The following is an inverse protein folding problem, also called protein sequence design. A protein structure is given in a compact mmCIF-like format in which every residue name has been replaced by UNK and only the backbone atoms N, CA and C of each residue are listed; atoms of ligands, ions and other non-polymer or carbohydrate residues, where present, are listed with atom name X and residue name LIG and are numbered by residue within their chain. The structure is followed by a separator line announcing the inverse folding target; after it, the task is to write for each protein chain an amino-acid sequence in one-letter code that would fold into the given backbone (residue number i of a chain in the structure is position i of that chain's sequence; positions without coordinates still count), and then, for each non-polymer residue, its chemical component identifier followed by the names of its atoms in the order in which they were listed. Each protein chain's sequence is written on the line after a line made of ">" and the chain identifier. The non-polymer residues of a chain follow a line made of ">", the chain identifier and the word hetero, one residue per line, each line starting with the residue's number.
data_IF_043710124931
#
_entry.id   IF_043710124931
#
_cell.length_a   1.000
_cell.length_b   1.000
_cell.length_c   1.000
_cell.angle_alpha   90.00
_cell.angle_beta   90.00
_cell.angle_gamma   90.00
#
_symmetry.space_group_name_H-M   'P 1'
#
loop_
_entity.id
_entity.type
_entity.pdbx_description
1 polymer ?
#
# COMPACT_ATOMS: atom_id res chain seq x y z
N UNK A 1 -24.41 -41.17 -1.76
CA UNK A 1 -24.97 -41.78 -3.02
C UNK A 1 -25.11 -41.30 -4.04
N UNK A 2 -24.34 -41.98 -4.99
CA UNK A 2 -25.02 -41.26 -6.77
C UNK A 2 -24.65 -40.01 -7.29
N UNK A 3 -23.55 -39.82 -7.75
CA UNK A 3 -23.17 -40.12 -9.24
C UNK A 3 -23.64 -39.82 -10.42
N UNK A 4 -23.29 -37.88 -11.62
CA UNK A 4 -22.29 -38.92 -12.56
C UNK A 4 -23.28 -38.30 -13.83
N UNK A 5 -22.33 -37.92 -14.58
CA UNK A 5 -22.96 -37.55 -16.38
C UNK A 5 -22.52 -36.35 -16.93
N UNK A 6 -21.73 -35.56 -17.48
CA UNK A 6 -21.21 -35.77 -18.71
C UNK A 6 -21.46 -35.46 -19.87
N UNK A 7 -20.59 -34.48 -20.47
CA UNK A 7 -20.23 -34.13 -22.02
C UNK A 7 -20.75 -34.83 -23.47
N UNK A 8 -21.69 -34.08 -23.90
CA UNK A 8 -21.87 -34.18 -25.53
C UNK A 8 -21.98 -33.28 -26.79
N UNK A 9 -21.05 -33.24 -27.38
CA UNK A 9 -20.88 -33.13 -29.17
C UNK A 9 -21.87 -31.78 -29.19
N UNK A 10 -21.31 -30.58 -30.23
CA UNK A 10 -20.82 -30.97 -31.38
C UNK A 10 -21.50 -30.24 -32.72
N UNK A 11 -21.87 -29.46 -33.28
CA UNK A 11 -22.00 -28.97 -34.75
C UNK A 11 -22.99 -29.69 -35.34
N UNK A 12 -24.68 -28.40 -35.92
CA UNK A 12 -25.23 -28.38 -36.84
C UNK A 12 -25.34 -26.95 -37.70
N UNK A 13 -24.75 -27.24 -38.91
CA UNK A 13 -25.05 -26.17 -39.76
C UNK A 13 -26.25 -24.79 -39.42
N UNK A 14 -25.75 -23.66 -39.71
CA UNK A 14 -25.37 -22.72 -41.33
C UNK A 14 -26.69 -23.28 -41.93
N UNK A 15 -27.47 -22.92 -42.37
CA UNK A 15 -29.02 -22.45 -43.23
C UNK A 15 -30.39 -22.45 -42.85
N UNK A 16 -30.53 -20.93 -43.18
CA UNK A 16 -31.72 -20.22 -43.15
C UNK A 16 -31.66 -18.82 -43.59
N UNK A 17 -32.13 -18.52 -44.50
CA UNK A 17 -32.63 -16.86 -44.25
C UNK A 17 -31.69 -15.98 -44.43
N UNK A 18 -30.95 -15.29 -45.44
CA UNK A 18 -30.88 -14.14 -46.53
C UNK A 18 -32.50 -14.03 -47.15
N UNK A 19 -32.30 -12.37 -46.92
CA UNK A 19 -32.88 -11.67 -47.92
C UNK A 19 -34.03 -10.97 -46.97
N UNK A 20 -33.81 -9.58 -46.91
CA UNK A 20 -33.41 -8.54 -48.03
C UNK A 20 -33.44 -6.86 -47.59
N UNK A 21 -32.36 -6.30 -48.27
CA UNK A 21 -32.64 -5.11 -47.96
C UNK A 21 -30.90 -4.14 -48.43
N UNK A 22 -30.58 -3.74 -48.93
CA UNK A 22 -29.49 -2.84 -49.11
C UNK A 22 -29.73 -1.33 -49.28
N UNK A 23 -28.70 -0.58 -49.20
CA UNK A 23 -27.06 -0.63 -48.73
C UNK A 23 -27.46 0.56 -47.46
N UNK A 24 -26.27 1.12 -46.78
CA UNK A 24 -25.73 2.30 -47.05
C UNK A 24 -24.59 2.08 -45.06
N UNK A 25 -23.36 2.58 -45.35
CA UNK A 25 -22.01 2.69 -44.18
C UNK A 25 -21.59 2.19 -43.29
N UNK A 26 -21.14 0.73 -43.25
CA UNK A 26 -19.69 0.82 -42.92
C UNK A 26 -18.86 -0.32 -43.82
N UNK A 27 -17.68 0.57 -44.24
CA UNK A 27 -16.58 0.05 -44.80
C UNK A 27 -16.21 -1.37 -44.83
N UNK A 28 -15.92 -1.74 -45.27
CA UNK A 28 -15.49 -3.58 -44.96
C UNK A 28 -13.89 -3.42 -44.51
N UNK A 29 -13.26 -4.06 -43.66
CA UNK A 29 -11.85 -3.76 -43.85
C UNK A 29 -11.55 -5.00 -44.58
N UNK A 30 -10.34 -4.57 -45.58
CA UNK A 30 -10.17 -5.07 -46.46
C UNK A 30 -9.41 -6.64 -46.04
N UNK A 31 -9.52 -7.91 -46.74
CA UNK A 31 -8.19 -9.10 -46.01
C UNK A 31 -7.23 -8.71 -46.51
N UNK A 32 -6.95 -7.59 -47.50
CA UNK A 32 -5.51 -7.34 -47.94
C UNK A 32 -4.67 -6.36 -47.58
N UNK A 33 -5.57 -5.29 -46.35
CA UNK A 33 -4.71 -5.46 -45.02
C UNK A 33 -3.77 -6.25 -44.14
N UNK A 34 -4.90 -7.14 -44.32
CA UNK A 34 -3.80 -8.70 -43.10
C UNK A 34 -2.98 -9.22 -43.52
N UNK A 35 -2.57 -9.13 -44.85
CA UNK A 35 -1.49 -9.67 -45.79
C UNK A 35 -0.32 -8.58 -46.15
N UNK A 36 -1.52 -7.39 -45.94
CA UNK A 36 0.01 -6.37 -45.92
C UNK A 36 0.60 -5.90 -44.30
N UNK A 37 -0.05 -6.41 -43.39
CA UNK A 37 0.49 -5.97 -42.20
C UNK A 37 1.46 -7.88 -42.16
N UNK A 38 0.84 -8.84 -42.28
CA UNK A 38 1.66 -10.38 -42.38
C UNK A 38 3.16 -9.84 -43.24
N UNK A 39 3.16 -9.16 -44.73
CA UNK A 39 4.12 -8.78 -45.40
C UNK A 39 4.98 -7.49 -44.55
N UNK A 40 4.39 -6.50 -43.84
CA UNK A 40 5.40 -6.07 -43.46
C UNK A 40 5.60 -6.52 -41.92
N UNK A 41 5.03 -7.12 -41.35
CA UNK A 41 5.93 -8.25 -40.29
C UNK A 41 7.08 -9.03 -40.98
N UNK A 42 6.60 -9.87 -41.85
CA UNK A 42 7.79 -10.40 -42.46
C UNK A 42 9.32 -9.58 -42.99
N UNK A 43 8.63 -8.45 -43.68
CA UNK A 43 9.96 -7.39 -44.05
C UNK A 43 10.87 -6.69 -42.73
N UNK A 44 9.55 -6.60 -41.61
CA UNK A 44 10.87 -6.08 -40.66
C UNK A 44 10.81 -7.62 -39.95
N UNK A 45 10.84 -8.89 -40.20
CA UNK A 45 11.67 -9.95 -39.73
C UNK A 45 12.55 -10.35 -40.81
N UNK A 46 12.73 -9.75 -42.09
CA UNK A 46 13.79 -10.57 -43.11
C UNK A 46 14.86 -9.10 -43.22
N UNK A 47 14.48 -7.89 -42.62
CA UNK A 47 15.37 -6.85 -43.07
C UNK A 47 16.15 -6.39 -41.22
N UNK A 48 16.94 -7.71 -40.85
CA UNK A 48 18.98 -7.07 -40.10
C UNK A 48 17.70 -7.20 -38.79
N UNK A 49 17.13 -7.74 -38.07
CA UNK A 49 18.23 -7.69 -36.75
C UNK A 49 19.80 -8.54 -36.99
N UNK A 50 20.31 -8.32 -37.51
CA UNK A 50 22.31 -8.56 -37.48
C UNK A 50 21.40 -9.10 -35.86
N UNK A 51 21.96 -10.52 -35.45
CA UNK A 51 22.25 -11.22 -34.43
C UNK A 51 23.78 -10.14 -33.98
N UNK A 52 23.08 -9.35 -32.68
CA UNK A 52 24.27 -8.13 -31.56
C UNK A 52 26.01 -9.35 -32.02
N UNK A 53 26.83 -9.09 -32.79
CA UNK A 53 27.85 -9.55 -32.83
C UNK A 53 27.99 -10.82 -31.64
N UNK A 54 28.52 -11.80 -31.64
CA UNK A 54 28.32 -13.04 -30.85
C UNK A 54 29.36 -12.25 -29.46
N UNK A 55 29.30 -11.49 -28.98
CA UNK A 55 29.42 -11.20 -27.32
C UNK A 55 30.61 -12.17 -27.31
N UNK A 56 31.98 -12.02 -27.16
CA UNK A 56 32.76 -13.18 -26.83
C UNK A 56 32.10 -13.64 -25.93
N UNK A 57 32.18 -15.43 -26.27
CA UNK A 57 31.77 -16.18 -24.99
C UNK A 57 32.26 -15.93 -23.33
N UNK A 58 31.39 -15.17 -23.07
CA UNK A 58 32.18 -14.56 -21.62
C UNK A 58 31.57 -16.28 -20.84
N UNK A 59 32.26 -17.51 -20.52
CA UNK A 59 31.74 -18.24 -19.81
C UNK A 59 31.44 -18.09 -18.20
N UNK A 60 30.26 -17.55 -18.46
CA UNK A 60 29.23 -17.44 -17.46
C UNK A 60 29.19 -18.93 -17.10
N UNK A 61 29.13 -18.88 -15.64
CA UNK A 61 29.15 -20.03 -14.78
C UNK A 61 27.44 -19.94 -14.12
N UNK A 62 26.62 -21.00 -14.83
CA UNK A 62 25.56 -20.72 -14.17
C UNK A 62 25.29 -21.35 -12.96
N UNK A 63 24.38 -20.91 -12.15
CA UNK A 63 23.81 -21.22 -11.06
C UNK A 63 23.14 -22.72 -10.95
N UNK A 64 23.31 -23.33 -9.86
CA UNK A 64 22.00 -24.23 -9.38
C UNK A 64 21.39 -24.16 -8.30
N UNK A 65 19.93 -23.93 -8.97
CA UNK A 65 18.80 -23.83 -8.04
C UNK A 65 18.23 -24.62 -7.37
N UNK A 66 18.59 -24.97 -6.24
CA UNK A 66 17.62 -26.13 -5.58
C UNK A 66 16.34 -25.57 -4.88
N UNK A 67 15.31 -25.89 -4.91
CA UNK A 67 13.61 -25.42 -4.17
C UNK A 67 13.34 -26.44 -3.17
N UNK A 68 13.31 -25.58 -2.16
CA UNK A 68 12.78 -27.05 -0.76
C UNK A 68 11.46 -26.40 -0.87
N UNK A 69 10.77 -26.95 0.05
CA UNK A 69 9.21 -26.65 0.99
C UNK A 69 9.51 -27.02 2.31
N UNK A 70 8.62 -26.06 2.41
CA UNK A 70 9.22 -26.09 4.36
C UNK A 70 9.03 -26.96 5.22
N UNK A 71 8.83 -28.57 4.52
CA UNK A 71 9.04 -29.65 5.10
C UNK A 71 10.79 -30.07 4.30
N UNK A 72 11.73 -29.37 3.63
CA UNK A 72 12.77 -29.94 3.24
C UNK A 72 12.43 -30.89 2.32
N UNK A 73 11.17 -30.85 1.50
CA UNK A 73 11.34 -31.59 0.32
C UNK A 73 11.28 -30.91 -1.08
N UNK A 74 12.38 -31.74 -1.83
CA UNK A 74 12.63 -30.99 -3.27
C UNK A 74 11.82 -30.79 -3.97
N UNK A 75 10.97 -29.73 -4.62
CA UNK A 75 10.17 -29.02 -5.03
C UNK A 75 10.74 -28.87 -6.27
N UNK A 76 11.78 -28.06 -7.36
CA UNK A 76 12.37 -27.93 -7.98
C UNK A 76 13.31 -27.90 -8.36
N UNK A 77 14.50 -28.69 -9.19
CA UNK A 77 16.02 -28.12 -9.58
C UNK A 77 16.12 -27.53 -11.00
N UNK A 78 16.69 -26.38 -11.01
CA UNK A 78 16.71 -25.45 -12.02
C UNK A 78 18.11 -25.51 -12.12
N UNK A 79 19.28 -26.28 -12.84
CA UNK A 79 20.87 -26.83 -13.33
C UNK A 79 20.54 -25.94 -14.44
N UNK A 80 20.34 -24.60 -14.35
CA UNK A 80 20.82 -23.65 -15.36
C UNK A 80 20.12 -22.11 -15.02
N UNK A 81 20.51 -21.47 -14.46
CA UNK A 81 20.06 -19.90 -13.54
C UNK A 81 21.29 -19.39 -14.14
N UNK A 82 20.89 -17.91 -15.00
CA UNK A 82 21.30 -17.05 -15.01
C UNK A 82 22.14 -15.98 -14.06
N UNK A 83 23.30 -16.05 -13.75
CA UNK A 83 24.18 -15.22 -12.58
C UNK A 83 22.82 -13.58 -12.25
N UNK A 84 22.63 -13.39 -13.40
CA UNK A 84 21.60 -11.79 -13.07
C UNK A 84 20.25 -12.38 -12.99
N UNK A 85 19.80 -13.23 -13.53
CA UNK A 85 18.41 -13.38 -12.99
C UNK A 85 17.72 -13.08 -11.68
N UNK A 86 16.52 -12.18 -11.64
CA UNK A 86 16.01 -12.08 -10.21
C UNK A 86 15.04 -13.06 -9.71
N UNK A 87 15.20 -12.81 -8.24
CA UNK A 87 14.26 -13.78 -7.62
C UNK A 87 13.32 -13.80 -8.12
N UNK A 88 12.35 -13.15 -8.69
CA UNK A 88 11.19 -12.85 -9.06
C UNK A 88 11.00 -13.56 -10.70
N UNK A 89 11.91 -13.59 -11.80
CA UNK A 89 12.31 -14.41 -12.69
C UNK A 89 12.43 -15.93 -12.21
N UNK A 90 12.76 -16.27 -11.28
CA UNK A 90 12.85 -17.47 -10.58
C UNK A 90 11.34 -17.88 -10.25
N UNK A 91 11.04 -16.97 -9.51
CA UNK A 91 9.57 -17.49 -9.41
C UNK A 91 8.63 -17.67 -10.41
N UNK A 92 8.84 -16.93 -11.49
CA UNK A 92 8.13 -16.94 -12.77
C UNK A 92 8.79 -18.29 -13.28
N UNK A 93 9.67 -18.69 -13.59
CA UNK A 93 10.15 -20.16 -13.53
C UNK A 93 9.71 -21.26 -12.91
N UNK A 94 9.88 -21.24 -11.59
CA UNK A 94 8.76 -22.36 -10.91
C UNK A 94 7.45 -22.55 -11.36
N UNK A 95 6.79 -21.25 -11.47
CA UNK A 95 5.27 -21.32 -11.29
C UNK A 95 5.14 -22.35 -12.79
N UNK A 96 5.97 -21.74 -13.84
CA UNK A 96 6.22 -22.81 -15.32
C UNK A 96 6.13 -23.42 -15.23
N UNK A 97 7.25 -24.29 -14.35
CA UNK A 97 7.75 -25.54 -14.01
C UNK A 97 7.19 -26.20 -13.40
N UNK A 98 6.31 -25.82 -12.32
CA UNK A 98 5.19 -26.97 -11.83
C UNK A 98 3.70 -27.08 -12.01
N UNK A 99 3.24 -26.96 -13.15
CA UNK A 99 2.39 -26.87 -13.59
C UNK A 99 1.05 -26.48 -12.99
N UNK A 100 1.08 -25.35 -11.60
CA UNK A 100 0.03 -25.17 -10.84
C UNK A 100 -1.21 -24.61 -11.24
N UNK A 101 -2.00 -25.50 -11.87
CA UNK A 101 -3.37 -25.09 -12.16
C UNK A 101 -4.26 -24.25 -12.36
N UNK A 102 -3.93 -23.18 -10.88
CA UNK A 102 -4.34 -22.49 -10.71
C UNK A 102 -3.38 -21.47 -9.99
N UNK A 103 -3.05 -20.12 -10.26
CA UNK A 103 -2.03 -19.38 -9.72
C UNK A 103 -2.79 -19.22 -8.26
N UNK A 104 -2.25 -19.20 -6.97
CA UNK A 104 -2.76 -19.00 -6.00
C UNK A 104 -2.71 -17.86 -5.54
N UNK A 105 -3.19 -16.57 -5.98
CA UNK A 105 -3.53 -15.30 -5.56
C UNK A 105 -2.20 -15.10 -4.36
N UNK A 106 -1.70 -15.57 -4.00
CA UNK A 106 -0.53 -16.11 -3.17
C UNK A 106 0.68 -15.47 -2.77
N UNK A 107 0.95 -14.34 -2.45
CA UNK A 107 2.52 -13.79 -2.22
C UNK A 107 3.45 -14.76 -1.61
N UNK A 108 3.92 -15.55 -2.41
CA UNK A 108 4.77 -16.35 -2.33
C UNK A 108 6.38 -15.60 -1.80
N UNK A 109 6.90 -16.47 -0.61
CA UNK A 109 8.14 -16.07 -0.44
C UNK A 109 9.28 -16.85 -0.51
N UNK A 110 10.70 -16.96 -1.26
CA UNK A 110 11.83 -17.58 -0.67
C UNK A 110 12.59 -16.90 -0.02
N UNK A 111 12.97 -18.26 0.91
CA UNK A 111 14.39 -17.81 2.08
C UNK A 111 15.49 -18.76 1.30
N UNK A 112 16.80 -18.06 2.26
CA UNK A 112 18.09 -18.49 2.05
C UNK A 112 17.76 -19.38 2.86
N UNK A 113 18.92 -20.87 2.85
CA UNK A 113 19.50 -21.67 3.93
C UNK A 113 19.84 -20.94 5.50
N UNK A 114 20.16 -19.54 5.31
CA UNK A 114 20.51 -18.99 6.40
C UNK A 114 18.87 -18.30 7.15
N UNK A 115 18.13 -18.33 6.62
CA UNK A 115 16.93 -17.93 7.27
C UNK A 115 16.58 -16.34 6.63
N UNK A 116 17.17 -15.86 5.59
CA UNK A 116 17.11 -14.72 5.26
C UNK A 116 16.26 -14.49 4.12
N UNK A 117 14.96 -13.55 4.04
CA UNK A 117 14.02 -13.95 2.83
C UNK A 117 14.74 -12.41 1.65
N UNK A 118 13.90 -13.14 0.72
CA UNK A 118 14.50 -13.08 -0.81
C UNK A 118 13.63 -11.71 -1.49
N UNK A 119 13.64 -10.34 -1.87
CA UNK A 119 13.00 -9.84 -2.65
C UNK A 119 13.02 -10.30 -4.11
N UNK A 120 12.11 -9.77 -4.43
CA UNK A 120 11.79 -10.36 -6.10
C UNK A 120 12.94 -9.40 -7.10
N UNK A 121 13.56 -8.40 -6.52
CA UNK A 121 14.40 -7.32 -7.56
C UNK A 121 16.01 -8.26 -6.88
N UNK A 122 15.86 -9.28 -6.25
CA UNK A 122 17.48 -9.63 -5.43
C UNK A 122 17.94 -10.54 -6.58
N UNK A 123 19.22 -10.28 -6.84
CA UNK A 123 19.93 -11.23 -8.41
C UNK A 123 20.77 -12.03 -7.53
N UNK A 124 20.48 -13.18 -8.16
CA UNK A 124 21.45 -13.77 -7.71
C UNK A 124 22.95 -14.09 -7.26
N UNK A 125 23.40 -13.58 -7.81
CA UNK A 125 24.78 -13.38 -8.15
C UNK A 125 24.96 -12.54 -6.90
N UNK A 126 24.29 -11.85 -6.61
CA UNK A 126 24.62 -10.39 -5.10
C UNK A 126 24.11 -11.65 -3.91
N UNK A 127 23.44 -12.53 -3.76
CA UNK A 127 23.51 -13.53 -2.47
C UNK A 127 24.22 -14.16 -1.77
N UNK A 128 24.47 -14.34 -1.04
CA UNK A 128 25.76 -14.80 -0.38
C UNK A 128 25.57 -16.83 -0.71
N UNK A 129 25.33 -16.78 -1.81
CA UNK A 129 25.26 -18.45 -1.93
C UNK A 129 26.55 -18.77 -2.76
N UNK A 130 26.93 -19.92 -3.34
CA UNK A 130 28.15 -20.04 -3.88
C UNK A 130 27.46 -20.76 -5.69
N UNK A 131 28.01 -21.65 -5.79
CA UNK A 131 27.65 -22.08 -7.76
C UNK A 131 26.13 -22.66 -7.42
N UNK A 132 25.48 -23.20 -6.39
CA UNK A 132 24.43 -23.96 -6.00
C UNK A 132 23.70 -23.28 -4.71
N UNK A 133 22.37 -22.74 -5.29
CA UNK A 133 21.90 -21.68 -4.34
C UNK A 133 20.58 -22.37 -3.39
N UNK A 134 20.59 -22.82 -2.25
CA UNK A 134 19.17 -23.84 -2.01
C UNK A 134 18.03 -23.10 -1.31
N UNK A 135 17.06 -22.58 -1.60
CA UNK A 135 16.11 -21.63 -1.39
C UNK A 135 14.76 -22.55 -0.87
N UNK A 136 14.26 -22.19 0.03
CA UNK A 136 12.84 -22.25 0.85
C UNK A 136 11.64 -22.03 0.29
N UNK A 137 10.90 -22.39 -0.15
CA UNK A 137 9.48 -22.31 -0.25
C UNK A 137 8.53 -22.09 0.62
N UNK A 138 7.84 -20.90 0.76
CA UNK A 138 7.22 -20.50 1.91
C UNK A 138 6.02 -20.20 1.36
N UNK A 139 4.39 -20.85 1.55
CA UNK A 139 3.62 -19.95 1.19
C UNK A 139 3.01 -19.04 2.43
N UNK A 140 2.69 -17.85 2.56
CA UNK A 140 2.09 -16.65 3.40
C UNK A 140 0.88 -16.84 3.60
N UNK A 141 -0.09 -17.39 2.85
CA UNK A 141 -1.44 -17.52 2.83
C UNK A 141 -1.84 -16.06 2.57
N UNK A 142 -3.22 -15.98 2.08
CA UNK A 142 -3.51 -14.56 1.57
C UNK A 142 -3.15 -13.27 2.15
N UNK A 143 -2.07 -12.11 1.24
CA UNK A 143 -2.09 -10.93 1.88
C UNK A 143 -2.20 -10.21 1.14
N UNK A 144 -2.24 -8.88 1.10
CA UNK A 144 -2.70 -7.60 0.46
C UNK A 144 -1.38 -6.56 0.50
N UNK A 145 -1.32 -6.09 -0.65
CA UNK A 145 0.07 -4.81 -1.07
C UNK A 145 -0.58 -3.95 -0.02
N UNK A 146 0.40 -3.34 0.43
CA UNK A 146 -0.14 -1.85 1.23
C UNK A 146 -0.69 -0.88 0.83
N UNK A 147 -0.78 -0.41 -0.05
CA UNK A 147 -2.13 -0.08 -0.39
C UNK A 147 -3.05 0.24 -0.23
N UNK A 148 -3.99 -1.04 -0.45
CA UNK A 148 -5.21 -1.82 0.04
C UNK A 148 -5.42 -1.72 1.55
N UNK A 149 -3.98 -2.26 2.37
CA UNK A 149 -4.27 -2.00 3.59
C UNK A 149 -4.45 -0.79 4.62
N UNK A 150 -3.45 -0.21 4.23
CA UNK A 150 -3.84 1.57 3.95
C UNK A 150 -4.96 2.24 3.70
N UNK A 151 -5.62 2.29 3.03
CA UNK A 151 -6.91 2.44 2.56
C UNK A 151 -8.22 1.89 3.03
N UNK A 152 -8.13 0.22 3.22
CA UNK A 152 -8.98 0.11 4.06
C UNK A 152 -9.27 -0.08 5.74
N UNK A 153 -7.96 0.44 6.10
CA UNK A 153 -7.66 1.05 7.76
C UNK A 153 -8.10 2.58 7.75
N UNK A 154 -8.31 3.38 6.52
CA UNK A 154 -9.11 4.26 6.76
C UNK A 154 -10.41 4.67 6.12
N UNK A 155 -10.59 4.14 5.61
CA UNK A 155 -12.02 3.84 4.72
C UNK A 155 -13.05 4.06 5.94
N UNK A 156 -12.66 2.75 6.85
CA UNK A 156 -13.70 2.44 7.92
C UNK A 156 -13.93 3.69 9.17
N UNK A 157 -12.74 3.72 9.46
CA UNK A 157 -12.72 5.05 10.09
C UNK A 157 -13.98 6.65 9.89
N UNK A 158 -13.56 6.87 8.57
CA UNK A 158 -14.38 7.50 8.07
C UNK A 158 -15.83 7.32 7.81
N UNK A 159 -15.78 6.18 7.26
CA UNK A 159 -17.35 5.61 7.26
C UNK A 159 -18.17 5.42 8.93
N UNK A 160 -17.87 5.21 9.82
CA UNK A 160 -18.16 4.60 10.82
C UNK A 160 -17.98 6.18 11.61
N UNK A 161 -17.54 6.76 11.67
CA UNK A 161 -17.53 8.24 12.45
C UNK A 161 -19.19 8.72 11.86
N UNK A 162 -19.18 8.81 10.51
CA UNK A 162 -20.16 9.55 9.67
C UNK A 162 -22.02 8.56 10.01
N UNK A 163 -21.59 7.68 10.51
CA UNK A 163 -22.63 6.54 10.75
C UNK A 163 -23.38 6.89 12.29
N UNK A 164 -22.55 7.11 13.26
CA UNK A 164 -22.23 7.84 14.71
C UNK A 164 -23.00 9.52 13.95
N UNK A 165 -22.57 10.15 13.64
CA UNK A 165 -22.80 11.75 13.21
C UNK A 165 -24.19 11.92 13.22
N UNK A 166 -24.70 11.03 12.02
CA UNK A 166 -25.77 11.12 11.59
C UNK A 166 -27.40 10.41 12.21
N UNK A 167 -26.68 9.89 13.43
CA UNK A 167 -27.28 8.88 14.25
C UNK A 167 -28.46 7.98 13.71
N UNK A 168 -27.49 7.45 13.29
CA UNK A 168 -28.38 5.90 12.43
C UNK A 168 -29.22 5.25 13.64
N UNK A 169 -30.48 4.66 12.89
CA UNK A 169 -31.36 3.71 14.09
C UNK A 169 -30.36 2.71 14.54
N UNK A 170 -30.79 2.35 15.93
CA UNK A 170 -30.19 1.17 16.97
C UNK A 170 -29.11 1.69 17.11
N UNK A 171 -28.65 2.95 16.88
CA UNK A 171 -26.81 3.73 17.54
C UNK A 171 -27.34 3.65 19.15
N UNK A 172 -28.17 5.06 19.13
CA UNK A 172 -28.83 5.75 20.41
C UNK A 172 -30.32 5.70 20.63
N UNK A 173 -30.85 6.14 21.55
CA UNK A 173 -32.07 5.97 21.78
C UNK A 173 -33.43 6.05 20.40
N UNK A 174 -33.75 5.58 20.41
CA UNK A 174 -34.93 5.62 19.18
C UNK A 174 -35.38 7.21 19.23
N UNK A 175 -35.67 7.87 19.83
CA UNK A 175 -35.99 9.58 19.93
C UNK A 175 -35.03 10.05 19.93
N UNK A 176 -33.73 9.64 19.48
CA UNK A 176 -33.03 10.65 18.74
C UNK A 176 -32.02 10.15 17.47
N UNK A 177 -32.90 9.31 16.89
CA UNK A 177 -32.78 8.68 15.24
C UNK A 177 -32.59 10.08 14.32
N UNK A 178 -31.61 10.09 13.64
CA UNK A 178 -31.32 11.16 12.70
C UNK A 178 -31.41 12.74 13.10
N UNK A 179 -31.75 12.87 14.51
CA UNK A 179 -31.00 13.98 15.02
C UNK A 179 -29.78 14.69 14.63
N UNK A 180 -29.90 16.05 14.62
CA UNK A 180 -28.67 17.03 15.04
C UNK A 180 -28.19 17.31 16.46
N UNK A 181 -27.60 17.65 16.63
CA UNK A 181 -26.62 18.37 18.30
C UNK A 181 -26.92 19.49 17.86
N UNK A 182 -27.15 20.35 18.68
CA UNK A 182 -27.23 21.62 18.55
C UNK A 182 -25.88 22.37 18.78
N UNK A 183 -24.57 21.42 19.19
CA UNK A 183 -23.42 21.67 19.47
C UNK A 183 -22.78 22.30 18.19
N UNK A 184 -21.97 23.58 18.01
CA UNK A 184 -21.14 23.65 16.88
C UNK A 184 -20.42 23.03 16.80
N UNK A 185 -19.79 22.43 17.82
CA UNK A 185 -18.12 21.43 18.24
C UNK A 185 -18.16 20.33 17.36
N UNK A 186 -19.59 19.50 18.03
CA UNK A 186 -19.62 18.56 17.35
C UNK A 186 -19.89 17.96 15.52
N UNK A 187 -20.35 19.75 15.17
CA UNK A 187 -20.37 19.94 13.94
C UNK A 187 -18.92 20.08 13.01
N UNK A 188 -18.34 20.65 13.42
CA UNK A 188 -16.60 21.09 13.50
C UNK A 188 -15.82 19.90 13.79
N UNK A 189 -16.07 18.78 14.25
CA UNK A 189 -15.49 17.58 15.04
C UNK A 189 -15.30 16.67 13.52
N UNK A 190 -17.45 16.42 13.06
CA UNK A 190 -17.26 15.66 12.53
C UNK A 190 -16.50 16.38 10.96
N UNK A 191 -16.62 17.74 10.92
CA UNK A 191 -15.67 17.73 9.54
C UNK A 191 -14.01 17.57 9.48
N UNK A 192 -13.54 17.37 10.93
CA UNK A 192 -12.01 17.87 10.73
C UNK A 192 -12.19 16.27 10.83
N UNK A 193 -12.45 15.17 11.64
CA UNK A 193 -12.52 13.65 10.99
C UNK A 193 -12.48 13.66 10.02
N UNK A 194 -13.71 13.99 9.38
CA UNK A 194 -13.57 13.94 7.70
C UNK A 194 -12.65 14.05 7.09
N UNK A 195 -12.28 15.24 7.19
CA UNK A 195 -11.29 15.75 6.15
C UNK A 195 -9.80 15.63 6.49
N UNK A 196 -9.89 14.74 8.24
CA UNK A 196 -8.84 13.96 8.08
C UNK A 196 -8.46 12.78 7.56
N UNK A 197 -9.49 12.19 7.45
CA UNK A 197 -9.15 10.49 6.67
C UNK A 197 -9.48 10.91 5.29
N UNK A 198 -10.22 11.34 4.64
CA UNK A 198 -10.25 12.06 3.14
C UNK A 198 -9.15 12.52 2.48
N UNK A 199 -7.77 13.54 3.37
CA UNK A 199 -7.12 13.51 2.83
C UNK A 199 -5.64 12.68 3.22
N UNK A 200 -6.05 11.58 4.34
CA UNK A 200 -5.03 10.01 4.02
C UNK A 200 -5.72 9.51 2.92
N UNK A 201 -6.45 9.06 2.70
CA UNK A 201 -7.38 8.34 1.61
C UNK A 201 -6.72 8.86 0.24
N UNK A 202 -6.29 10.61 -0.06
CA UNK A 202 -5.88 10.94 -1.37
C UNK A 202 -4.54 10.58 -1.51
N UNK A 203 -3.57 11.20 -0.24
CA UNK A 203 -2.66 10.64 -0.28
C UNK A 203 -1.81 9.50 -0.15
N UNK A 204 -3.08 8.42 0.46
CA UNK A 204 -2.46 7.30 -0.01
C UNK A 204 -2.61 6.68 -1.42
N UNK A 205 -3.49 7.50 -2.07
CA UNK A 205 -4.12 7.06 -3.31
C UNK A 205 -2.81 8.11 -4.32
N UNK A 206 -3.04 9.09 -4.06
CA UNK A 206 -1.57 9.97 -5.39
C UNK A 206 -0.53 9.94 -4.65
N UNK A 207 -0.48 10.18 -3.49
CA UNK A 207 0.90 10.72 -3.05
C UNK A 207 2.21 9.78 -2.45
N UNK A 208 1.52 8.45 -1.66
CA UNK A 208 2.24 7.67 -1.32
C UNK A 208 2.92 6.67 -2.36
N UNK A 209 3.86 6.55 -1.75
CA UNK A 209 4.97 5.01 -3.01
C UNK A 209 5.30 4.18 -2.19
N UNK A 210 4.45 3.03 -2.11
CA UNK A 210 4.16 2.03 -0.85
C UNK A 210 5.58 0.86 -2.04
N UNK A 211 6.59 0.84 -0.96
CA UNK A 211 7.02 -0.46 -1.73
C UNK A 211 6.56 -1.56 -2.10
N UNK A 212 7.07 -2.67 -2.48
CA UNK A 212 6.60 -3.94 -3.02
C UNK A 212 6.31 -5.02 -2.05
N UNK A 213 6.12 -4.56 -1.40
CA UNK A 213 5.59 -5.47 0.22
C UNK A 213 4.09 -5.45 0.55
N UNK A 214 4.23 -6.94 0.91
CA UNK A 214 2.72 -7.40 1.30
C UNK A 214 2.61 -7.36 3.01
N UNK A 215 1.47 -7.73 3.31
CA UNK A 215 1.03 -7.61 4.80
C UNK A 215 -0.29 -8.87 5.32
N UNK A 216 0.35 -9.66 6.01
CA UNK A 216 -0.78 -10.79 6.15
C UNK A 216 -2.46 -10.27 6.66
N UNK A 217 -3.50 -10.92 5.80
CA UNK A 217 -4.86 -10.57 5.98
C UNK A 217 -5.07 -10.85 7.34
N UNK A 218 -4.99 -11.89 8.19
CA UNK A 218 -5.18 -11.79 9.92
C UNK A 218 -4.68 -10.48 10.11
N UNK A 219 -3.15 -9.46 10.16
CA UNK A 219 -2.82 -9.01 10.78
C UNK A 219 -3.40 -7.83 10.58
N UNK A 220 -3.83 -7.41 9.09
CA UNK A 220 -4.66 -6.51 8.60
C UNK A 220 -5.94 -6.00 8.95
N UNK A 221 -6.62 -7.12 8.93
CA UNK A 221 -8.14 -7.24 10.28
C UNK A 221 -7.72 -7.09 11.90
N UNK A 222 -6.69 -6.81 12.53
CA UNK A 222 -6.51 -6.70 13.91
C UNK A 222 -6.32 -5.41 13.51
N UNK A 223 -5.49 -4.50 12.53
CA UNK A 223 -5.32 -3.08 12.39
C UNK A 223 -6.78 -2.45 12.41
N UNK A 224 -7.59 -3.11 11.08
CA UNK A 224 -8.96 -2.60 10.90
C UNK A 224 -9.43 -2.04 11.84
N UNK A 225 -9.44 -3.49 13.06
CA UNK A 225 -10.48 -3.33 14.43
C UNK A 225 -10.16 -2.38 15.16
N UNK A 226 -8.54 -2.19 15.38
CA UNK A 226 -8.08 -1.25 15.84
C UNK A 226 -8.35 0.20 15.74
N UNK A 227 -8.51 0.62 14.59
CA UNK A 227 -8.53 1.66 14.33
C UNK A 227 -10.10 2.27 13.73
N UNK A 228 -10.88 1.20 13.49
CA UNK A 228 -12.24 1.06 13.54
C UNK A 228 -12.97 1.40 14.83
N UNK A 229 -12.61 0.34 15.67
CA UNK A 229 -13.17 0.77 17.20
C UNK A 229 -12.74 1.61 17.97
N UNK A 230 -11.74 2.38 17.49
CA UNK A 230 -11.29 3.41 18.62
C UNK A 230 -11.98 4.99 17.66
N UNK A 231 -12.37 5.14 16.29
CA UNK A 231 -13.47 5.63 15.73
C UNK A 231 -14.65 5.61 16.03
N UNK A 232 -15.16 5.05 15.90
CA UNK A 232 -16.27 3.95 16.62
C UNK A 232 -16.81 4.57 18.27
N UNK A 233 -15.79 3.86 19.04
CA UNK A 233 -15.85 4.43 20.36
C UNK A 233 -15.70 6.20 20.43
N UNK A 234 -14.79 6.67 20.37
CA UNK A 234 -14.61 8.49 20.26
C UNK A 234 -16.12 9.14 19.51
N UNK A 235 -16.39 8.65 18.04
CA UNK A 235 -17.46 9.37 17.15
C UNK A 235 -18.49 8.88 18.28
N UNK A 236 -18.77 7.49 18.77
CA UNK A 236 -20.10 7.77 19.88
C UNK A 236 -20.42 8.64 21.37
N UNK A 237 -19.38 9.03 21.75
CA UNK A 237 -19.13 9.91 22.84
C UNK A 237 -19.62 11.41 22.18
N UNK A 238 -18.59 11.75 20.98
CA UNK A 238 -18.97 13.25 20.38
C UNK A 238 -20.07 13.31 19.94
N UNK A 239 -20.61 12.52 19.79
CA UNK A 239 -22.28 12.32 18.69
C UNK A 239 -23.40 12.22 19.61
N UNK A 240 -22.95 11.38 21.13
CA UNK A 240 -23.97 11.64 21.64
C UNK A 240 -24.80 12.57 22.02
N UNK A 241 -26.27 12.06 22.11
CA UNK A 241 -27.00 13.48 22.73
C UNK A 241 -27.17 13.72 24.12
N UNK A 242 -26.25 13.50 25.03
CA UNK A 242 -25.61 13.78 26.10
C UNK A 242 -24.80 14.22 26.16
N UNK A 243 -23.98 14.75 24.84
CA UNK A 243 -22.12 15.58 25.04
C UNK A 243 -23.04 16.79 25.23
N UNK A 244 -21.87 17.01 26.14
CA UNK A 244 -21.23 18.14 27.09
C UNK A 244 -20.36 19.28 26.22
N UNK A 245 -20.42 20.48 25.62
CA UNK A 245 -19.40 21.47 25.30
C UNK A 245 -18.46 21.66 26.08
N UNK A 246 -16.86 21.85 25.69
CA UNK A 246 -15.86 21.93 26.19
C UNK A 246 -15.87 23.18 27.03
N UNK A 247 -15.34 22.87 28.23
CA UNK A 247 -15.62 23.70 29.12
C UNK A 247 -14.99 25.03 29.40
N UNK A 248 -13.90 25.64 28.31
CA UNK A 248 -13.27 26.63 28.29
C UNK A 248 -13.47 27.36 26.74
N UNK A 249 -14.71 26.79 26.68
CA UNK A 249 -15.91 27.13 25.46
C UNK A 249 -15.57 27.76 23.92
N UNK A 250 -15.77 28.71 23.16
CA UNK A 250 -15.36 29.15 22.02
C UNK A 250 -14.47 29.05 21.82
N UNK A 251 -13.06 29.94 22.26
CA UNK A 251 -11.84 30.45 22.53
C UNK A 251 -10.93 28.71 22.03
N UNK A 252 -11.46 27.83 22.98
CA UNK A 252 -10.25 26.48 23.13
C UNK A 252 -10.69 25.93 21.76
N UNK A 253 -12.21 26.16 21.41
CA UNK A 253 -12.46 25.25 20.21
C UNK A 253 -11.99 25.96 18.88
N UNK A 254 -11.96 26.62 19.10
CA UNK A 254 -11.52 27.98 17.33
C UNK A 254 -9.83 27.57 17.50
N UNK A 255 -9.04 28.06 18.78
CA UNK A 255 -7.66 27.90 18.79
C UNK A 255 -7.20 26.22 17.97
N UNK A 256 -8.04 25.62 19.25
CA UNK A 256 -7.57 24.00 18.62
C UNK A 256 -7.98 23.89 17.36
N UNK A 257 -8.83 24.28 16.72
CA UNK A 257 -9.74 23.85 15.45
C UNK A 257 -8.44 24.61 14.04
N UNK A 258 -7.85 25.91 14.71
CA UNK A 258 -6.78 26.53 13.71
C UNK A 258 -5.55 25.54 14.37
N UNK A 259 -5.10 25.24 15.37
CA UNK A 259 -3.96 24.22 15.67
C UNK A 259 -4.23 22.91 14.57
N UNK A 260 -5.42 22.54 14.44
CA UNK A 260 -5.65 21.27 13.87
C UNK A 260 -5.04 21.55 12.21
N UNK A 261 -5.87 22.63 11.84
CA UNK A 261 -5.72 22.34 10.27
C UNK A 261 -4.49 23.00 10.24
N UNK A 262 -3.19 23.87 10.76
CA UNK A 262 -1.92 23.65 10.50
C UNK A 262 -1.17 22.55 10.74
N UNK A 263 -1.33 21.16 11.25
CA UNK A 263 -1.24 20.16 11.85
C UNK A 263 -1.21 19.49 10.37
N UNK A 264 -2.45 19.49 10.09
CA UNK A 264 -2.80 18.62 9.03
C UNK A 264 -1.88 19.36 7.94
N UNK A 265 -1.90 20.51 7.65
CA UNK A 265 -1.53 21.10 6.34
C UNK A 265 0.24 20.41 6.10
N UNK A 266 0.81 20.94 7.53
CA UNK A 266 2.44 20.38 7.95
C UNK A 266 2.13 18.76 7.07
N UNK A 267 1.17 17.96 7.89
CA UNK A 267 1.65 16.22 7.60
C UNK A 267 1.45 16.61 6.22
N UNK A 268 0.40 16.59 5.57
CA UNK A 268 0.56 17.09 3.89
C UNK A 268 1.88 17.40 3.05
N UNK A 269 2.20 18.43 3.53
CA UNK A 269 3.42 18.95 3.24
C UNK A 269 4.57 18.27 3.48
N UNK A 270 5.09 17.68 4.26
CA UNK A 270 5.36 16.05 4.70
C UNK A 270 6.39 15.21 3.84
N UNK A 271 4.40 14.57 3.50
CA UNK A 271 4.44 13.46 2.79
C UNK A 271 4.36 13.99 1.27
N UNK A 272 4.24 15.20 0.77
CA UNK A 272 4.41 15.64 -0.36
C UNK A 272 6.21 15.52 -0.85
N UNK A 273 6.50 16.02 0.42
CA UNK A 273 8.23 16.02 0.32
C UNK A 273 8.71 14.56 0.34
N UNK A 274 8.02 13.64 0.74
CA UNK A 274 8.69 12.33 0.85
C UNK A 274 8.30 11.72 -0.56
N UNK A 275 7.18 12.42 -1.46
CA UNK A 275 7.05 11.94 -2.63
C UNK A 275 7.87 12.17 -3.42
N UNK A 276 8.24 13.17 -3.07
CA UNK A 276 9.37 13.95 -4.31
C UNK A 276 10.90 13.37 -4.25
N UNK A 277 11.57 12.82 -3.13
CA UNK A 277 12.56 12.30 -2.46
C UNK A 277 12.44 10.82 -3.45
N UNK A 278 11.39 10.22 -4.10
CA UNK A 278 11.18 8.87 -4.33
C UNK A 278 11.25 8.97 -6.22
N UNK A 279 11.34 10.17 -6.46
CA UNK A 279 11.29 10.19 -7.95
C UNK A 279 12.71 10.02 -8.40
N UNK A 280 13.68 10.46 -7.93
CA UNK A 280 15.09 9.71 -8.15
C UNK A 280 15.22 8.63 -8.19
N UNK A 281 14.91 7.91 -9.60
CA UNK A 281 15.09 6.86 -10.14
C UNK A 281 16.61 5.68 -9.71
N UNK A 282 17.29 6.24 -9.40
CA UNK A 282 18.48 5.70 -8.86
C UNK A 282 18.51 5.81 -7.19
N UNK A 283 18.15 5.00 -6.41
CA UNK A 283 18.82 4.68 -4.98
C UNK A 283 19.79 5.50 -4.64
N UNK A 284 20.12 6.21 -4.18
CA UNK A 284 19.98 5.93 -2.20
C UNK A 284 18.83 6.74 -2.06
N UNK A 285 18.27 6.00 -0.55
CA UNK A 285 17.32 6.89 0.08
C UNK A 285 17.98 8.24 0.76
N UNK A 286 17.67 9.48 0.19
CA UNK A 286 18.21 10.47 0.55
C UNK A 286 17.74 11.06 1.97
N UNK A 287 18.16 11.64 2.43
CA UNK A 287 17.92 12.30 4.13
C UNK A 287 17.02 13.16 3.58
N UNK A 288 15.88 13.15 3.88
CA UNK A 288 14.85 14.37 4.15
C UNK A 288 15.09 15.54 4.75
N UNK A 289 15.47 16.78 3.82
CA UNK A 289 16.11 18.09 4.12
C UNK A 289 15.01 19.90 4.18
N UNK A 290 14.85 20.27 4.96
CA UNK A 290 13.94 21.76 4.62
C UNK A 290 13.99 22.21 3.36
N UNK A 291 12.78 22.86 2.95
CA UNK A 291 12.80 23.29 1.93
C UNK A 291 12.61 24.99 1.90
N UNK A 292 11.56 25.46 0.78
CA UNK A 292 11.38 26.68 0.95
C UNK A 292 10.07 26.53 1.84
N UNK A 293 9.55 25.61 1.82
CA UNK A 293 8.04 25.53 2.57
C UNK A 293 8.23 25.34 3.94
N UNK A 294 7.70 26.49 4.53
CA UNK A 294 8.21 26.69 6.22
C UNK A 294 7.67 25.18 7.04
N UNK A 295 6.83 24.58 6.02
CA UNK A 295 6.22 23.15 7.30
C UNK A 295 7.44 22.45 7.29
N UNK A 296 8.19 22.39 6.20
CA UNK A 296 9.56 21.54 5.78
C UNK A 296 10.60 21.80 7.23
N UNK A 297 10.41 23.12 7.56
CA UNK A 297 11.63 23.32 8.61
C UNK A 297 11.45 22.67 9.48
N UNK A 298 10.74 21.57 10.25
CA UNK A 298 10.69 20.54 11.49
C UNK A 298 11.88 19.66 10.70
N UNK A 299 11.71 18.91 9.69
CA UNK A 299 13.07 18.85 9.58
C UNK A 299 14.72 18.74 9.79
N UNK A 300 14.84 20.22 10.77
CA UNK A 300 16.45 20.50 11.08
C UNK A 300 16.25 20.11 12.76
N UNK A 301 14.91 19.53 13.43
CA UNK A 301 14.93 19.49 14.58
C UNK A 301 14.47 17.97 14.97
N UNK A 302 13.86 17.11 13.73
CA UNK A 302 13.13 15.93 14.11
C UNK A 302 13.04 15.36 12.84
N UNK A 303 13.15 14.16 12.80
CA UNK A 303 13.32 12.99 11.67
C UNK A 303 12.18 12.31 11.17
N UNK A 304 10.99 12.16 11.84
CA UNK A 304 9.82 12.17 11.34
C UNK A 304 9.13 13.12 11.70
N UNK A 305 8.65 14.24 10.91
CA UNK A 305 8.45 15.38 10.92
C UNK A 305 6.57 15.15 10.58
N UNK A 306 6.60 14.27 9.91
CA UNK A 306 5.11 14.42 9.37
C UNK A 306 4.01 13.20 10.66
N UNK A 307 4.87 12.78 11.76
CA UNK A 307 4.10 11.91 12.73
C UNK A 307 3.81 13.46 13.97
N UNK A 308 4.99 13.74 14.11
CA UNK A 308 4.73 15.30 14.89
C UNK A 308 3.61 16.10 14.27
N UNK A 309 3.36 16.26 13.31
CA UNK A 309 1.92 16.87 12.74
C UNK A 309 0.51 16.12 12.73
N UNK A 310 1.39 14.94 12.93
CA UNK A 310 -0.09 14.22 12.92
C UNK A 310 -0.59 14.26 14.50
N UNK A 311 0.78 13.88 15.52
CA UNK A 311 0.34 14.01 17.14
C UNK A 311 -0.30 15.20 17.26
N UNK A 312 0.08 16.18 16.77
CA UNK A 312 -0.02 17.41 16.80
C UNK A 312 -1.64 17.30 16.30
N UNK A 313 -2.39 16.78 15.51
CA UNK A 313 -3.66 16.74 14.72
C UNK A 313 -4.61 16.30 15.90
N UNK A 314 -4.18 15.22 16.24
CA UNK A 314 -4.95 14.15 17.28
C UNK A 314 -5.35 14.92 18.58
N UNK A 315 -4.01 15.85 19.18
CA UNK A 315 -3.94 16.49 20.21
C UNK A 315 -5.19 17.47 20.49
N UNK A 316 -4.94 18.71 19.25
CA UNK A 316 -5.75 19.74 18.81
C UNK A 316 -7.35 18.74 18.86
N UNK A 317 -7.70 18.06 18.18
CA UNK A 317 -8.72 17.24 18.47
C UNK A 317 -9.23 16.98 19.35
N UNK A 318 -8.36 16.36 20.69
CA UNK A 318 -8.64 15.76 21.94
C UNK A 318 -9.15 17.35 22.10
N UNK A 319 -8.44 18.59 22.31
CA UNK A 319 -8.52 19.75 23.01
C UNK A 319 -9.92 20.34 22.67
N UNK A 320 -9.87 20.07 20.99
CA UNK A 320 -11.48 20.59 20.66
C UNK A 320 -12.35 20.26 21.08
N UNK A 321 -12.45 18.59 21.08
CA UNK A 321 -13.62 17.87 21.54
C UNK A 321 -13.79 17.48 22.85
N UNK A 322 -12.97 17.71 24.12
CA UNK A 322 -12.83 17.34 25.29
C UNK A 322 -13.23 16.47 25.72
N UNK A 323 -12.69 15.18 25.15
CA UNK A 323 -13.38 14.10 24.69
C UNK A 323 -12.33 12.72 25.31
N UNK A 324 -12.57 11.80 26.32
CA UNK A 324 -11.41 10.90 26.60
C UNK A 324 -11.09 10.46 25.85
N UNK A 325 -12.31 9.37 25.13
CA UNK A 325 -11.89 8.25 24.15
C UNK A 325 -10.52 9.09 23.30
N UNK A 326 -11.31 10.04 22.45
CA UNK A 326 -9.91 10.91 22.00
C UNK A 326 -8.66 11.20 22.59
N UNK A 327 -8.62 11.72 23.58
CA UNK A 327 -7.04 11.65 24.39
C UNK A 327 -6.29 10.60 24.33
N UNK A 328 -7.33 9.14 25.08
CA UNK A 328 -6.34 8.12 25.20
C UNK A 328 -5.96 7.52 24.06
N UNK A 329 -6.93 7.68 22.58
CA UNK A 329 -6.31 7.65 20.92
C UNK A 329 -4.92 8.40 20.56
N UNK A 330 -4.74 9.61 21.02
CA UNK A 330 -4.20 10.41 20.86
C UNK A 330 -2.93 9.77 21.89
N UNK A 331 -2.85 10.00 22.67
CA UNK A 331 -1.69 9.22 23.68
C UNK A 331 -1.16 8.23 23.36
N UNK A 332 -2.41 6.52 22.62
CA UNK A 332 -1.71 5.62 22.05
C UNK A 332 -0.95 5.76 20.82
N UNK A 333 -1.51 6.84 20.08
CA UNK A 333 -1.20 6.52 18.94
C UNK A 333 0.34 7.25 18.71
N UNK A 334 0.82 8.29 19.91
CA UNK A 334 1.59 8.89 20.01
C UNK A 334 2.90 8.02 20.43
N UNK A 335 2.39 7.00 21.34
CA UNK A 335 3.64 5.94 21.60
C UNK A 335 3.84 5.22 20.78
N UNK A 336 2.97 5.15 19.90
CA UNK A 336 2.78 3.83 18.29
C UNK A 336 4.24 4.28 17.38
N UNK A 337 3.62 5.74 17.33
CA UNK A 337 4.38 6.58 16.10
C UNK A 337 5.53 6.78 16.61
N UNK A 338 5.90 7.33 17.68
CA UNK A 338 7.34 6.92 18.79
C UNK A 338 8.15 5.93 18.21
N UNK A 339 7.69 4.72 18.47
CA UNK A 339 8.58 3.44 18.35
C UNK A 339 9.09 3.34 16.58
N UNK A 340 7.86 3.70 16.00
CA UNK A 340 8.39 3.73 14.16
C UNK A 340 9.30 4.78 13.96
N UNK A 341 8.92 5.93 14.81
CA UNK A 341 10.08 7.34 14.41
C UNK A 341 11.92 6.92 14.67
N UNK A 342 11.63 6.29 15.97
CA UNK A 342 12.91 5.75 16.28
C UNK A 342 13.50 4.75 15.79
N UNK A 343 12.94 3.43 15.59
CA UNK A 343 13.10 2.58 14.25
C UNK A 343 13.45 3.19 13.01
N UNK A 344 12.93 4.09 12.38
CA UNK A 344 13.38 4.73 11.14
C UNK A 344 14.84 5.88 11.27
N UNK A 345 14.85 6.21 12.53
CA UNK A 345 15.96 6.78 12.83
C UNK A 345 17.01 6.09 12.94
N UNK A 346 16.92 5.05 13.71
CA UNK A 346 18.18 3.84 13.53
C UNK A 346 18.71 3.28 12.25
N UNK A 347 17.74 3.32 11.76
CA UNK A 347 18.17 3.29 10.18
C UNK A 347 18.88 4.05 9.52
N UNK A 348 18.02 5.08 9.44
CA UNK A 348 19.15 6.73 8.90
C UNK A 348 20.60 6.53 9.70
N UNK A 349 20.94 6.52 10.80
CA UNK A 349 22.47 6.43 11.52
C UNK A 349 22.87 5.37 10.85
N UNK A 350 22.66 4.19 10.48
CA UNK A 350 23.25 3.10 10.17
C UNK A 350 23.30 3.09 8.75
N UNK A 351 22.66 3.79 7.92
CA UNK A 351 22.58 3.74 6.44
C UNK A 351 23.62 5.24 5.82
N UNK A 352 23.37 6.34 6.88
CA UNK A 352 24.03 7.59 6.51
C UNK A 352 24.75 8.24 7.63
N UNK A 353 26.30 7.83 7.19
CA UNK A 353 27.52 8.94 7.84
C UNK A 353 26.87 10.47 8.35
N UNK A 354 26.59 10.53 7.30
CA UNK A 354 26.20 12.36 7.04
C UNK A 354 25.10 12.80 8.12
N UNK A 355 24.26 11.65 8.66
CA UNK A 355 22.93 11.73 9.04
C UNK A 355 23.11 12.77 10.32
N UNK A 356 22.44 13.95 10.54
CA UNK A 356 22.45 15.52 11.57
C UNK A 356 22.06 14.53 12.97
N UNK A 357 23.02 14.70 14.05
CA UNK A 357 22.76 14.27 15.26
C UNK A 357 22.34 14.79 15.88
N UNK A 358 21.88 16.00 15.60
CA UNK A 358 20.94 17.03 16.37
C UNK A 358 19.34 16.59 16.25
N UNK A 359 19.17 15.69 15.27
CA UNK A 359 17.71 15.23 15.00
C UNK A 359 17.26 14.49 16.27
N UNK A 360 15.65 15.17 16.66
CA UNK A 360 14.94 13.68 17.54
C UNK A 360 14.15 13.12 16.74
N UNK A 361 13.48 12.33 17.19
CA UNK A 361 12.67 11.13 16.31
C UNK A 361 11.05 11.81 15.82
N UNK A 362 10.75 12.46 17.25
CA UNK A 362 9.41 12.92 17.22
C UNK A 362 9.38 14.35 17.65
N UNK A 363 9.39 14.51 18.42
CA UNK A 363 9.55 16.15 19.73
C UNK A 363 10.92 16.11 19.87
N UNK A 364 10.92 17.41 19.16
CA UNK A 364 11.68 18.28 19.17
C UNK A 364 12.79 18.68 20.89
N UNK A 365 13.88 18.43 20.43
CA UNK A 365 14.76 18.13 21.76
C UNK A 365 14.37 17.37 22.99
N UNK A 366 13.19 16.03 23.18
CA UNK A 366 13.19 15.37 23.55
C UNK A 366 12.79 13.47 22.92
N UNK A 367 12.26 13.76 22.46
CA UNK A 367 12.37 12.40 21.87
C UNK A 367 12.62 12.18 20.35
#
# INVERSE_FOLDING_TARGET
>A
MLRLFSCSHTNKLISTLTHSLPPDNMGSFDLRDLFTVGQFLKRRCADGLKAGETKQAKNYVFFEVEILDSKKLQLCFLDKVEPNATIGEIKCLLHKYCDLENPPAVPLCFQLSDGKSLRDDDVLENLPVGTTATMFFHDLGPQLGWTMVFLAQCVGPLFLYLLFYFRLPNIYLHEHNYTRSPYKVVKLACVCHSFHYIKKLFEIIFIHRFSHGTMPLRTIMWNCLYYWGFAAWMAYYINHPLYTPPAYGKLQIYSALVMFVLCEAGNFSINLAFNTLGCSGSRPKSIPYPTKNPFTWLFFLVSCPNYTYETGAWLSFSIMTQCAPVALFTFISFIQMTIWAREKQEIYTREFISYPELRSAIVPLFL
#
